data_IF_272200613133
#
_entry.id   IF_272200613133
#
_cell.length_a   1.000
_cell.length_b   1.000
_cell.length_c   1.000
_cell.angle_alpha   90.00
_cell.angle_beta   90.00
_cell.angle_gamma   90.00
#
_symmetry.space_group_name_H-M   'P 1'
#
loop_
_entity.id
_entity.type
_entity.pdbx_description
1 polymer ?
#
# COMPACT_ATOMS: atom_id res chain seq x y z
N UNK A 1 5.30 -24.28 18.96
CA UNK A 1 6.00 -24.29 17.87
C UNK A 1 7.52 -25.11 18.51
N UNK A 2 8.19 -26.21 17.52
CA UNK A 2 9.41 -26.65 18.14
C UNK A 2 10.70 -26.23 16.73
N UNK A 3 10.15 -25.00 16.31
CA UNK A 3 11.22 -24.32 15.62
C UNK A 3 11.77 -23.38 16.21
N UNK A 4 13.26 -23.05 16.24
CA UNK A 4 13.91 -22.22 17.24
C UNK A 4 13.79 -20.61 16.61
N UNK A 5 13.84 -20.43 15.53
CA UNK A 5 13.12 -19.00 15.15
C UNK A 5 11.85 -18.54 15.98
N UNK A 6 10.62 -19.28 16.73
CA UNK A 6 9.84 -18.63 17.12
C UNK A 6 10.15 -18.28 18.40
N UNK A 7 10.76 -18.62 19.07
CA UNK A 7 11.74 -18.12 20.70
C UNK A 7 11.82 -16.86 20.53
N UNK A 8 10.90 -16.43 21.52
CA UNK A 8 10.64 -14.61 21.88
C UNK A 8 9.88 -14.06 20.87
N UNK A 9 9.11 -14.39 19.62
CA UNK A 9 7.99 -13.82 19.41
C UNK A 9 6.93 -14.17 20.44
N UNK A 10 6.06 -13.07 20.08
CA UNK A 10 4.54 -13.12 21.04
C UNK A 10 3.76 -13.66 19.60
N UNK A 11 3.16 -14.71 19.68
CA UNK A 11 2.06 -15.18 18.89
C UNK A 11 0.41 -14.60 19.14
N UNK A 12 0.03 -14.42 18.26
CA UNK A 12 -1.36 -13.83 18.75
C UNK A 12 -2.46 -14.28 17.69
N UNK A 13 -3.24 -15.48 17.63
CA UNK A 13 -4.35 -15.69 16.65
C UNK A 13 -6.27 -14.84 17.10
N UNK A 14 -6.07 -14.72 16.48
CA UNK A 14 -7.83 -14.27 16.08
C UNK A 14 -8.15 -14.44 14.89
N UNK A 15 -9.19 -15.99 15.59
CA UNK A 15 -9.37 -16.71 14.31
C UNK A 15 -11.29 -16.27 13.74
N UNK A 16 -11.80 -16.79 13.09
CA UNK A 16 -12.81 -16.70 12.80
C UNK A 16 -14.86 -16.65 13.83
N UNK A 17 -14.20 -16.88 14.71
CA UNK A 17 -15.06 -17.08 16.20
C UNK A 17 -14.95 -15.30 16.65
N UNK A 18 -14.06 -14.68 16.30
CA UNK A 18 -13.86 -13.35 16.78
C UNK A 18 -14.41 -12.48 15.68
N UNK A 19 -15.83 -11.81 15.91
CA UNK A 19 -16.46 -10.97 14.80
C UNK A 19 -15.60 -9.89 14.19
N UNK A 20 -15.23 -9.52 12.75
CA UNK A 20 -14.79 -8.11 12.18
C UNK A 20 -13.79 -9.17 10.90
N UNK A 21 -13.28 -8.53 9.96
CA UNK A 21 -12.56 -8.81 8.46
C UNK A 21 -10.93 -9.18 9.25
N UNK A 22 -10.31 -9.80 8.58
CA UNK A 22 -9.32 -10.20 8.57
C UNK A 22 -8.44 -8.99 8.70
N UNK A 23 -8.46 -8.43 7.53
CA UNK A 23 -7.56 -6.91 7.62
C UNK A 23 -7.89 -5.50 8.88
N UNK A 24 -9.03 -5.91 8.63
CA UNK A 24 -9.59 -4.55 10.12
C UNK A 24 -9.29 -4.76 11.36
N UNK A 25 -9.30 -6.21 11.68
CA UNK A 25 -8.69 -6.66 12.99
C UNK A 25 -7.09 -6.39 13.29
N UNK A 26 -6.02 -6.51 12.10
CA UNK A 26 -4.98 -6.18 12.20
C UNK A 26 -4.63 -4.82 12.54
N UNK A 27 -5.65 -3.98 11.77
CA UNK A 27 -5.50 -2.57 11.72
C UNK A 27 -5.85 -2.21 13.27
N UNK A 28 -6.96 -2.63 13.49
CA UNK A 28 -7.75 -1.96 15.04
C UNK A 28 -6.13 -2.81 16.47
N UNK A 29 -5.59 -3.51 15.68
CA UNK A 29 -3.98 -4.10 16.78
C UNK A 29 -3.31 -3.79 17.03
N UNK A 30 -3.29 -2.45 15.82
CA UNK A 30 -1.95 -1.97 15.61
C UNK A 30 -2.63 -0.19 16.02
N UNK A 31 -3.58 -0.05 15.76
CA UNK A 31 -4.14 1.30 16.18
C UNK A 31 -3.71 0.98 18.01
N UNK A 32 -4.68 -0.30 18.58
CA UNK A 32 -4.33 -0.17 20.25
C UNK A 32 -3.06 -0.31 20.87
N UNK A 33 -2.19 -1.19 20.01
CA UNK A 33 -1.04 -0.87 20.27
C UNK A 33 -0.31 0.39 20.62
N UNK A 34 -0.29 1.42 19.56
CA UNK A 34 0.38 2.87 19.23
C UNK A 34 -0.29 3.28 20.28
N UNK A 35 -1.08 3.52 20.89
CA UNK A 35 -2.24 3.92 22.06
C UNK A 35 -1.49 3.39 23.42
N UNK A 36 -0.50 2.61 23.27
CA UNK A 36 0.11 1.65 24.59
C UNK A 36 0.95 2.95 25.25
N UNK A 37 1.33 3.00 26.73
CA UNK A 37 2.58 3.64 26.90
C UNK A 37 3.93 2.60 26.74
N UNK A 38 5.01 3.17 26.40
CA UNK A 38 6.33 2.38 25.57
C UNK A 38 6.21 1.79 24.31
N UNK A 39 4.72 2.24 23.54
CA UNK A 39 4.98 2.16 21.92
C UNK A 39 6.24 2.26 21.25
N UNK A 40 6.56 1.46 20.74
CA UNK A 40 7.40 2.05 20.22
C UNK A 40 7.57 2.77 18.31
N UNK A 41 7.51 4.20 17.91
CA UNK A 41 6.95 4.32 16.93
C UNK A 41 8.16 4.73 15.80
N UNK A 42 9.20 3.58 15.99
CA UNK A 42 9.79 3.17 14.85
C UNK A 42 10.21 1.78 14.76
N UNK A 43 8.63 1.37 15.48
CA UNK A 43 8.41 -0.24 14.80
C UNK A 43 8.32 -0.56 13.50
N UNK A 44 8.25 -1.43 12.73
CA UNK A 44 8.54 -1.65 10.92
C UNK A 44 6.91 -3.27 11.40
N UNK A 45 6.11 -2.37 10.67
CA UNK A 45 4.50 -2.86 10.60
C UNK A 45 4.88 -3.99 8.91
N UNK A 46 4.86 -5.63 9.36
CA UNK A 46 4.92 -5.97 7.96
C UNK A 46 3.10 -7.22 7.85
N UNK A 47 2.32 -6.16 7.02
CA UNK A 47 1.29 -7.25 6.30
C UNK A 47 1.16 -8.26 5.29
N UNK A 48 0.74 -9.36 5.14
CA UNK A 48 0.66 -10.09 4.21
C UNK A 48 -0.81 -10.03 3.45
N UNK A 49 -0.98 -9.48 2.95
CA UNK A 49 -2.61 -9.63 1.19
C UNK A 49 -2.12 -9.12 0.59
N UNK A 50 -3.14 -9.45 -0.26
CA UNK A 50 -3.10 -8.94 -1.85
C UNK A 50 -4.72 -8.27 -1.98
N UNK A 51 -5.55 -7.62 -1.03
CA UNK A 51 -6.55 -6.97 -1.31
C UNK A 51 -5.86 -5.50 -1.39
N UNK A 52 -6.37 -4.67 -2.42
CA UNK A 52 -6.22 -3.40 -2.68
C UNK A 52 -6.65 -2.88 -1.30
N UNK A 53 -7.47 -3.08 -0.44
CA UNK A 53 -7.70 -1.42 0.52
C UNK A 53 -6.55 -1.59 1.56
N UNK A 54 -6.04 -2.79 1.80
CA UNK A 54 -4.57 -2.81 2.34
C UNK A 54 -3.69 -1.57 2.17
N UNK A 55 -3.90 -1.21 0.90
CA UNK A 55 -2.98 0.19 1.01
C UNK A 55 -3.43 1.68 2.05
N UNK A 56 -4.82 1.69 1.56
CA UNK A 56 -5.43 2.71 2.00
C UNK A 56 -5.53 2.27 3.55
N UNK A 57 -5.59 1.33 4.53
CA UNK A 57 -5.77 0.98 5.32
C UNK A 57 -4.41 1.04 6.55
N UNK A 58 -3.01 0.85 5.36
CA UNK A 58 -2.05 1.15 5.94
C UNK A 58 -1.26 2.40 6.02
N UNK A 59 -2.28 3.06 4.76
CA UNK A 59 -2.06 4.96 5.13
C UNK A 59 -2.61 5.58 6.46
N UNK A 60 -3.83 5.03 6.91
CA UNK A 60 -4.69 5.28 7.36
C UNK A 60 -4.02 4.73 9.24
N UNK A 61 -3.01 4.16 9.07
CA UNK A 61 -2.73 3.76 10.76
C UNK A 61 -1.13 4.89 10.77
N UNK A 62 -1.15 5.52 9.98
CA UNK A 62 -0.05 6.31 9.85
C UNK A 62 1.08 6.17 10.93
N UNK A 63 1.38 4.76 10.47
CA UNK A 63 2.85 4.08 11.03
C UNK A 63 4.17 4.40 9.62
N UNK A 64 5.08 5.10 10.42
CA UNK A 64 6.13 5.19 9.34
C UNK A 64 6.84 4.40 8.88
N UNK A 65 6.81 3.22 9.01
CA UNK A 65 7.52 1.98 8.60
C UNK A 65 6.37 0.96 8.53
N UNK A 66 5.92 0.99 7.30
CA UNK A 66 4.69 0.17 7.52
C UNK A 66 5.10 -0.48 5.75
N UNK A 67 4.90 -1.74 5.81
CA UNK A 67 4.70 -2.49 4.54
C UNK A 67 3.85 -3.55 4.63
N UNK A 68 3.58 -3.77 2.89
CA UNK A 68 3.00 -5.30 2.66
C UNK A 68 3.64 -6.03 2.04
N UNK A 69 3.38 -7.25 2.09
CA UNK A 69 3.74 -8.32 1.64
C UNK A 69 3.14 -9.08 0.39
N UNK A 70 3.08 -9.28 -0.64
CA UNK A 70 2.47 -10.09 -1.63
C UNK A 70 2.80 -10.74 -2.75
N UNK A 71 1.84 -11.70 -3.20
CA UNK A 71 2.16 -12.04 -4.29
C UNK A 71 2.18 -11.28 -5.62
N UNK A 72 3.22 -11.25 -6.42
CA UNK A 72 3.44 -10.51 -7.68
C UNK A 72 2.27 -11.19 -8.83
N UNK A 73 1.35 -9.96 -8.92
CA UNK A 73 0.28 -10.71 -9.94
C UNK A 73 0.91 -9.99 -11.36
N UNK A 74 1.17 -11.24 -12.22
CA UNK A 74 1.98 -11.28 -13.67
C UNK A 74 0.18 -10.86 -14.59
N UNK A 75 0.41 -9.93 -15.40
CA UNK A 75 -0.79 -10.33 -16.66
C UNK A 75 -0.40 -11.60 -17.56
N UNK A 76 -1.63 -11.90 -18.09
CA UNK A 76 -1.55 -12.54 -18.54
C UNK A 76 -0.50 -12.77 -20.19
N UNK A 77 -0.61 -11.09 -20.09
CA UNK A 77 0.64 -10.94 -21.19
C UNK A 77 1.98 -11.36 -20.65
N UNK A 78 2.35 -10.49 -19.50
CA UNK A 78 3.98 -10.89 -18.93
C UNK A 78 4.21 -12.37 -18.93
N UNK A 79 3.26 -13.27 -18.55
CA UNK A 79 3.12 -14.64 -18.89
C UNK A 79 3.58 -15.52 -20.15
N UNK A 80 3.28 -14.64 -21.14
CA UNK A 80 3.15 -14.82 -22.81
C UNK A 80 4.52 -14.36 -22.90
N UNK A 81 5.16 -13.18 -22.27
CA UNK A 81 6.65 -13.09 -23.05
C UNK A 81 7.69 -13.59 -22.46
N UNK A 82 7.40 -13.90 -20.95
CA UNK A 82 8.40 -14.75 -20.24
C UNK A 82 8.47 -16.04 -20.73
N UNK A 83 7.09 -16.73 -21.41
CA UNK A 83 7.17 -18.05 -21.80
C UNK A 83 8.09 -17.97 -23.35
N UNK A 84 7.94 -17.06 -24.00
CA UNK A 84 8.54 -16.74 -25.28
C UNK A 84 10.06 -16.32 -25.04
N UNK A 85 10.62 -15.67 -23.69
CA UNK A 85 11.88 -15.49 -23.28
C UNK A 85 12.72 -16.72 -23.07
N UNK A 86 12.02 -17.84 -22.24
CA UNK A 86 12.40 -18.62 -21.65
C UNK A 86 12.45 -19.68 -23.07
N UNK A 87 11.80 -20.05 -23.99
CA UNK A 87 12.01 -20.55 -25.27
C UNK A 87 13.03 -20.17 -26.36
N UNK A 88 14.03 -19.59 -25.66
CA UNK A 88 15.10 -18.97 -26.51
C UNK A 88 15.89 -19.36 -25.80
N UNK A 89 16.25 -19.73 -25.08
CA UNK A 89 17.44 -20.40 -24.75
C UNK A 89 18.56 -21.22 -25.68
N UNK A 90 18.73 -20.19 -26.74
CA UNK A 90 19.50 -20.63 -28.05
C UNK A 90 20.28 -19.50 -28.47
N UNK A 91 21.71 -19.30 -28.22
CA UNK A 91 22.40 -18.16 -28.76
C UNK A 91 22.65 -16.97 -28.55
N UNK A 92 23.12 -16.65 -27.40
CA UNK A 92 23.63 -14.43 -27.56
C UNK A 92 24.06 -14.52 -26.24
N UNK A 93 25.11 -14.71 -25.77
CA UNK A 93 25.52 -14.03 -24.60
C UNK A 93 26.12 -12.30 -24.37
N UNK A 94 25.60 -12.00 -23.86
CA UNK A 94 26.28 -10.56 -23.43
C UNK A 94 26.11 -10.72 -22.17
N UNK A 95 26.83 -10.49 -21.27
CA UNK A 95 27.34 -10.14 -20.08
C UNK A 95 26.75 -8.96 -19.82
N UNK A 96 25.69 -8.78 -19.19
CA UNK A 96 25.59 -7.62 -18.31
C UNK A 96 25.00 -8.37 -16.52
N UNK A 97 25.87 -8.26 -16.28
CA UNK A 97 26.42 -8.14 -14.92
C UNK A 97 25.60 -7.46 -13.92
N UNK A 98 24.29 -6.77 -13.75
CA UNK A 98 23.55 -6.14 -13.44
C UNK A 98 22.27 -7.05 -12.94
N UNK A 99 22.01 -8.50 -13.02
CA UNK A 99 21.01 -8.99 -12.05
C UNK A 99 20.75 -8.72 -10.94
N UNK A 100 19.98 -7.23 -10.73
CA UNK A 100 19.90 -7.40 -9.28
C UNK A 100 19.39 -8.15 -8.48
N UNK A 101 19.48 -8.47 -7.13
CA UNK A 101 19.33 -9.40 -6.24
C UNK A 101 17.48 -9.93 -6.04
N UNK A 102 16.47 -8.68 -6.45
CA UNK A 102 15.54 -9.26 -7.06
C UNK A 102 14.75 -10.49 -7.83
N UNK A 103 15.73 -9.88 -9.14
CA UNK A 103 15.26 -10.85 -10.77
C UNK A 103 16.39 -11.81 -10.49
N UNK A 104 17.04 -12.31 -9.30
CA UNK A 104 17.46 -13.66 -9.29
C UNK A 104 16.39 -14.42 -8.25
N UNK A 105 16.32 -13.81 -7.14
CA UNK A 105 15.04 -14.33 -6.04
C UNK A 105 13.61 -14.55 -6.60
N UNK A 106 13.15 -13.77 -7.62
CA UNK A 106 12.26 -13.85 -8.46
C UNK A 106 12.19 -15.25 -9.39
N UNK A 107 13.21 -15.44 -9.78
CA UNK A 107 13.45 -16.59 -11.10
C UNK A 107 13.68 -18.25 -10.19
N UNK A 108 14.59 -17.90 -9.17
CA UNK A 108 14.20 -18.53 -8.27
C UNK A 108 12.95 -19.56 -7.18
N UNK A 109 12.11 -18.47 -7.21
CA UNK A 109 10.64 -18.51 -6.82
C UNK A 109 9.59 -19.07 -7.66
N UNK A 110 9.68 -19.19 -8.80
CA UNK A 110 9.68 -19.14 -9.85
C UNK A 110 9.58 -20.81 -10.37
N UNK A 111 11.09 -21.32 -10.06
CA UNK A 111 11.34 -22.35 -10.40
C UNK A 111 11.03 -23.59 -9.27
N UNK A 112 10.62 -23.26 -8.36
CA UNK A 112 9.83 -24.16 -7.32
C UNK A 112 8.38 -23.85 -6.98
N UNK A 113 8.17 -23.18 -8.23
CA UNK A 113 6.36 -23.64 -8.45
C UNK A 113 6.03 -22.10 -7.04
N UNK A 114 6.50 -21.64 -6.88
CA UNK A 114 6.31 -20.65 -5.45
C UNK A 114 5.64 -19.70 -6.57
N UNK A 115 4.71 -18.55 -6.47
CA UNK A 115 4.48 -17.36 -6.97
C UNK A 115 5.60 -16.37 -6.14
N UNK A 116 6.23 -15.24 -6.95
CA UNK A 116 7.31 -14.65 -6.29
C UNK A 116 6.38 -13.64 -5.46
N UNK A 117 7.41 -13.14 -4.48
CA UNK A 117 6.83 -12.04 -3.45
C UNK A 117 7.43 -10.92 -3.88
N UNK A 118 6.59 -9.73 -3.69
CA UNK A 118 6.87 -8.75 -3.70
C UNK A 118 6.29 -7.65 -2.15
N UNK A 119 7.41 -6.68 -1.83
CA UNK A 119 7.18 -5.41 -0.74
C UNK A 119 6.73 -4.66 -1.44
N UNK A 120 5.45 -4.41 -0.87
CA UNK A 120 4.65 -2.57 -1.51
C UNK A 120 4.97 -1.24 0.09
N UNK A 121 6.40 -0.46 -0.41
CA UNK A 121 6.98 -0.21 0.66
C UNK A 121 5.44 1.61 0.88
N UNK A 122 5.09 1.14 2.15
CA UNK A 122 4.44 2.45 2.49
C UNK A 122 4.58 3.53 2.52
N UNK A 123 6.13 3.25 3.32
CA UNK A 123 6.52 4.68 4.10
C UNK A 123 7.37 5.69 2.68
N UNK A 124 7.45 4.65 1.89
CA UNK A 124 7.85 5.40 0.34
C UNK A 124 6.97 5.74 -0.74
N UNK A 125 5.52 5.32 -0.66
CA UNK A 125 4.51 5.76 -1.32
C UNK A 125 3.72 6.94 -0.37
N UNK A 126 3.74 7.26 0.79
CA UNK A 126 4.18 8.64 1.96
C UNK A 126 5.27 9.46 1.29
N UNK A 127 6.13 9.42 0.99
CA UNK A 127 7.08 10.15 0.79
C UNK A 127 6.91 11.08 -0.99
N UNK A 128 6.30 9.88 -1.66
CA UNK A 128 5.39 10.06 -3.39
C UNK A 128 4.14 11.00 -2.95
N UNK A 129 3.68 11.07 -2.23
CA UNK A 129 2.43 11.92 -1.99
C UNK A 129 3.04 13.13 -1.24
N UNK A 130 3.73 13.30 -0.29
CA UNK A 130 4.34 14.38 0.18
C UNK A 130 4.96 15.34 -0.83
N UNK A 131 5.66 14.60 -2.11
CA UNK A 131 5.95 15.65 -3.13
C UNK A 131 4.93 15.96 -3.72
N UNK A 132 3.73 15.54 -3.82
CA UNK A 132 2.80 15.66 -4.57
C UNK A 132 1.43 16.66 -4.23
N UNK A 133 1.21 16.93 -2.78
CA UNK A 133 0.85 17.71 -1.86
C UNK A 133 1.65 18.71 -2.06
N UNK A 134 2.84 18.78 -1.66
CA UNK A 134 3.87 19.77 -1.85
C UNK A 134 3.55 20.86 -2.98
N UNK A 135 3.81 20.03 -4.11
CA UNK A 135 3.27 21.10 -5.44
C UNK A 135 1.96 21.45 -5.84
N UNK A 136 1.09 21.05 -4.49
CA UNK A 136 -0.67 21.69 -5.02
C UNK A 136 -0.52 22.96 -4.69
N UNK A 137 0.53 23.78 -4.00
CA UNK A 137 0.33 24.82 -3.73
C UNK A 137 -0.65 25.70 -3.35
N UNK A 138 -0.74 25.35 -1.58
CA UNK A 138 -2.07 25.95 -0.89
C UNK A 138 -2.17 27.57 -0.74
N UNK A 139 -0.92 28.06 -1.40
CA UNK A 139 -1.20 29.40 -1.49
C UNK A 139 -2.28 30.58 -1.33
N UNK A 140 -2.58 31.18 -0.39
CA UNK A 140 -3.59 31.88 -0.47
C UNK A 140 -4.77 31.32 0.19
N UNK A 141 -4.83 29.84 0.38
CA UNK A 141 -5.70 29.24 1.32
C UNK A 141 -5.90 29.57 3.04
N UNK A 142 -6.78 29.38 4.14
CA UNK A 142 -6.28 28.88 5.29
C UNK A 142 -5.62 27.87 5.52
N UNK A 143 -5.28 26.54 4.32
CA UNK A 143 -4.88 25.43 4.96
C UNK A 143 -3.65 25.47 4.39
N UNK A 144 -3.09 25.07 5.76
CA UNK A 144 -1.38 25.04 6.42
C UNK A 144 -0.65 23.27 6.09
N UNK A 145 -0.06 23.24 5.29
CA UNK A 145 0.60 21.96 4.88
C UNK A 145 0.79 21.08 6.06
N UNK A 146 0.31 19.96 6.20
CA UNK A 146 -0.22 18.81 7.19
C UNK A 146 -0.29 17.52 6.31
N UNK A 147 0.79 16.64 6.29
CA UNK A 147 0.75 15.44 5.48
C UNK A 147 -0.26 14.72 6.30
N UNK A 148 -0.18 14.15 7.19
CA UNK A 148 -0.80 12.96 8.03
C UNK A 148 -2.40 13.44 7.58
N UNK A 149 -2.86 14.62 7.84
CA UNK A 149 -4.35 15.26 7.10
C UNK A 149 -4.66 14.85 6.01
N UNK A 150 -3.61 15.51 4.92
CA UNK A 150 -3.30 15.57 3.39
C UNK A 150 -3.76 13.67 2.87
N UNK A 151 -3.18 12.53 3.81
CA UNK A 151 -3.56 11.43 4.06
C UNK A 151 -4.43 11.06 3.97
N UNK A 152 -4.98 11.43 5.38
CA UNK A 152 -6.31 11.20 5.74
C UNK A 152 -7.15 11.40 4.35
N UNK A 153 -7.35 12.41 3.77
CA UNK A 153 -8.67 13.49 3.03
C UNK A 153 -8.03 12.32 1.58
N UNK A 154 -7.02 12.20 1.19
CA UNK A 154 -6.55 10.90 0.08
C UNK A 154 -7.01 9.50 0.18
N UNK A 155 -7.00 9.11 1.24
CA UNK A 155 -7.96 7.69 1.33
C UNK A 155 -9.27 8.12 1.36
N UNK A 156 -9.53 9.47 2.10
CA UNK A 156 -10.96 9.11 1.88
C UNK A 156 -11.79 9.39 0.77
N UNK A 157 -10.85 9.96 -0.67
CA UNK A 157 -11.15 10.67 -1.64
C UNK A 157 -10.84 9.39 -2.60
N UNK A 158 -10.06 8.14 -2.19
CA UNK A 158 -9.89 6.91 -2.71
C UNK A 158 -11.49 6.17 -2.98
N UNK A 159 -11.72 6.49 -1.44
CA UNK A 159 -13.32 5.85 -1.33
C UNK A 159 -13.92 5.21 -2.86
N UNK A 160 -14.62 7.03 -3.66
CA UNK A 160 -14.93 7.61 -4.51
C UNK A 160 -14.66 6.52 -5.87
N UNK A 161 -13.64 6.25 -6.22
CA UNK A 161 -12.82 5.53 -6.91
C UNK A 161 -13.72 3.84 -6.72
N UNK A 162 -13.39 3.64 -5.80
CA UNK A 162 -14.27 1.69 -5.46
C UNK A 162 -13.90 1.59 -3.98
N UNK A 163 -14.90 0.95 -3.63
CA UNK A 163 -14.63 -0.06 -2.60
C UNK A 163 -15.62 -0.68 -2.38
N UNK A 164 -15.35 -1.70 -1.65
CA UNK A 164 -16.99 -2.96 -0.92
C UNK A 164 -17.91 -2.75 -0.87
N UNK A 165 -17.79 -1.54 -0.36
CA UNK A 165 -19.09 -1.14 0.39
C UNK A 165 -20.27 0.15 -0.50
N UNK A 166 -19.67 0.46 -1.41
CA UNK A 166 -20.50 1.49 -2.15
C UNK A 166 -20.45 0.98 -3.44
N UNK A 167 -21.60 1.05 -4.34
CA UNK A 167 -21.69 1.26 -5.43
C UNK A 167 -20.59 2.20 -6.17
N UNK A 168 -19.95 1.16 -7.44
CA UNK A 168 -18.87 2.07 -8.08
C UNK A 168 -19.42 3.63 -8.71
N UNK A 169 -19.06 4.51 -8.89
CA UNK A 169 -19.42 6.16 -9.29
C UNK A 169 -19.10 5.59 -10.56
N UNK A 170 -19.62 5.83 -11.79
CA UNK A 170 -19.38 4.77 -13.26
C UNK A 170 -18.57 5.95 -14.17
N UNK A 171 -18.23 7.43 -13.56
CA UNK A 171 -17.53 8.06 -13.45
C UNK A 171 -15.61 8.42 -13.66
N UNK A 172 -15.90 7.45 -12.39
CA UNK A 172 -14.54 7.53 -11.65
C UNK A 172 -13.67 5.97 -11.77
N UNK A 173 -13.36 5.81 -12.47
CA UNK A 173 -12.53 4.18 -12.66
C UNK A 173 -11.12 4.83 -12.88
N UNK A 174 -10.05 3.81 -11.93
CA UNK A 174 -8.78 3.89 -12.13
C UNK A 174 -7.99 3.90 -13.05
N UNK A 175 -8.87 3.07 -14.43
CA UNK A 175 -7.84 2.99 -15.32
C UNK A 175 -8.49 4.01 -16.81
N UNK A 176 -9.00 5.04 -16.00
CA UNK A 176 -9.44 6.17 -16.48
C UNK A 176 -8.88 7.10 -15.86
N UNK A 177 -8.01 6.97 -14.87
CA UNK A 177 -6.67 8.09 -14.38
C UNK A 177 -8.08 9.14 -13.72
N UNK A 178 -8.94 8.47 -12.66
CA UNK A 178 -10.27 8.97 -11.79
C UNK A 178 -9.69 9.53 -10.71
N UNK A 179 -8.29 8.87 -10.22
CA UNK A 179 -7.28 9.63 -8.93
C UNK A 179 -6.96 10.72 -9.33
N UNK A 180 -6.10 10.78 -10.33
CA UNK A 180 -5.16 12.07 -10.78
C UNK A 180 -6.60 13.30 -11.29
N UNK A 181 -7.90 12.77 -11.08
CA UNK A 181 -8.80 13.51 -11.48
C UNK A 181 -9.09 14.20 -10.08
N UNK A 182 -8.89 13.47 -9.38
CA UNK A 182 -9.89 13.79 -7.71
C UNK A 182 -8.84 14.45 -7.44
N UNK A 183 -7.75 14.34 -7.31
CA UNK A 183 -6.43 14.86 -6.88
C UNK A 183 -6.67 16.63 -7.27
N UNK A 184 -6.66 16.65 -8.30
CA UNK A 184 -6.78 18.05 -9.48
C UNK A 184 -8.16 18.52 -8.85
N UNK A 185 -9.29 18.10 -8.46
CA UNK A 185 -10.06 18.29 -7.62
C UNK A 185 -10.31 18.89 -6.60
N UNK A 186 -9.34 18.47 -5.70
CA UNK A 186 -9.00 17.99 -4.30
C UNK A 186 -8.41 19.85 -4.14
N UNK A 187 -7.48 20.10 -5.12
CA UNK A 187 -6.52 20.95 -5.14
C UNK A 187 -6.93 22.16 -5.45
N UNK A 188 -7.77 22.11 -7.02
CA UNK A 188 -8.51 23.21 -6.99
C UNK A 188 -10.21 23.80 -6.55
N UNK A 189 -10.45 23.01 -5.73
CA UNK A 189 -11.36 22.86 -4.49
C UNK A 189 -11.06 23.74 -3.34
N UNK A 190 -9.67 23.38 -3.04
CA UNK A 190 -9.41 23.58 -1.43
C UNK A 190 -9.63 24.92 -1.02
N UNK A 191 -9.86 26.00 -1.93
CA UNK A 191 -10.00 27.23 -1.14
C UNK A 191 -11.03 27.64 -0.76
N UNK A 192 -12.09 26.82 -1.41
CA UNK A 192 -13.47 27.02 -0.93
C UNK A 192 -13.71 25.91 0.11
N UNK A 193 -13.11 25.30 0.40
CA UNK A 193 -13.28 24.14 1.40
C UNK A 193 -13.05 24.65 3.03
N UNK A 194 -12.08 25.67 2.89
CA UNK A 194 -12.11 26.67 4.08
C UNK A 194 -10.76 25.42 5.07
N UNK A 195 -10.81 24.20 4.48
CA UNK A 195 -10.21 23.24 5.39
C UNK A 195 -9.30 22.11 4.74
N UNK A 196 -9.69 20.93 5.74
CA UNK A 196 -9.30 19.38 5.12
C UNK A 196 -10.73 18.90 5.29
N UNK A 197 -10.73 17.38 4.38
CA UNK A 197 -12.15 17.57 4.08
C UNK A 197 -12.66 16.40 5.16
N UNK A 198 -11.55 15.65 5.41
CA UNK A 198 -12.03 14.98 6.91
C UNK A 198 -11.40 15.97 8.18
N UNK A 199 -12.24 14.97 9.25
CA UNK A 199 -11.68 15.51 10.54
C UNK A 199 -11.26 14.09 11.44
N UNK A 200 -10.29 14.51 12.13
CA UNK A 200 -10.40 13.61 13.22
C UNK A 200 -11.25 13.65 14.86
N UNK A 201 -12.14 13.52 14.42
CA UNK A 201 -13.06 13.30 15.69
C UNK A 201 -11.99 13.15 16.97
N UNK A 202 -12.19 13.91 17.68
CA UNK A 202 -10.67 13.51 19.20
C UNK A 202 -11.38 11.94 19.84
#
# INVERSE_FOLDING_TARGET
ASHPAWRGLAVVLSDASVPGEGEHKIMEHIRAQRAMPGYDANMWHCVHGLDADLIMLALATHEPRFLILREVVFSAKDRKRQLRQDGRAGLGAADDDDETDEAAATAAALRRGGKPLQFLRIHTLREYLAVEFERMSFRGTAVTFELERLIDDFVFLCFFVGNDFLPHMPALEIHDGAIDTLMSLYRDGMGELGGFVTDRDE
#
